data_IF_266944077021
#
_entry.id   IF_266944077021
#
_cell.length_a   1.000
_cell.length_b   1.000
_cell.length_c   1.000
_cell.angle_alpha   90.00
_cell.angle_beta   90.00
_cell.angle_gamma   90.00
#
_symmetry.space_group_name_H-M   'P 1'
#
loop_
_entity.id
_entity.type
_entity.pdbx_description
1 polymer ?
#
# COMPACT_ATOMS: atom_id res chain seq x y z
N UNK A 1 0.75 19.95 6.97
CA UNK A 1 1.52 19.90 5.24
C UNK A 1 0.45 20.97 4.71
N UNK A 2 0.74 22.15 3.43
CA UNK A 2 0.05 22.92 3.02
C UNK A 2 -0.05 22.20 1.55
N UNK A 3 -0.98 21.96 1.37
CA UNK A 3 -1.04 21.61 -0.51
C UNK A 3 -1.78 22.64 -1.24
N UNK A 4 -1.40 23.35 -2.65
CA UNK A 4 -1.79 23.94 -3.21
C UNK A 4 -3.19 24.22 -4.01
N UNK A 5 -2.83 22.60 -4.29
CA UNK A 5 -4.44 22.21 -5.27
C UNK A 5 -4.73 20.68 -5.16
N UNK A 6 -5.93 20.41 -5.37
CA UNK A 6 -6.05 19.11 -4.88
C UNK A 6 -5.86 17.99 -5.91
N UNK A 7 -5.04 18.48 -6.75
CA UNK A 7 -4.08 17.69 -8.14
C UNK A 7 -2.86 17.60 -7.27
N UNK A 8 -2.18 18.65 -6.16
CA UNK A 8 -0.80 18.28 -5.34
C UNK A 8 -1.28 17.29 -4.55
N UNK A 9 -2.25 17.00 -3.70
CA UNK A 9 -3.02 15.90 -2.65
C UNK A 9 -3.03 14.80 -3.45
N UNK A 10 -3.48 14.72 -4.73
CA UNK A 10 -3.40 13.02 -5.59
C UNK A 10 -2.04 12.59 -5.95
N UNK A 11 -1.61 13.34 -6.32
CA UNK A 11 -0.13 12.86 -6.94
C UNK A 11 0.15 12.45 -5.35
N UNK A 12 0.40 13.26 -4.43
CA UNK A 12 1.25 12.71 -2.92
C UNK A 12 0.50 11.84 -2.85
N UNK A 13 -1.08 11.47 -2.62
CA UNK A 13 -1.61 9.96 -1.83
C UNK A 13 -0.82 8.95 -2.64
N UNK A 14 -1.28 9.10 -4.60
CA UNK A 14 -1.03 8.16 -4.94
C UNK A 14 0.45 7.95 -5.14
N UNK A 15 1.26 8.48 -5.13
CA UNK A 15 2.77 8.35 -4.75
C UNK A 15 3.27 7.66 -3.75
N UNK A 16 2.20 7.73 -2.80
CA UNK A 16 2.26 7.26 -0.92
C UNK A 16 2.04 5.83 -1.30
N UNK A 17 0.86 5.47 -2.30
CA UNK A 17 0.27 4.25 -2.57
C UNK A 17 1.17 3.63 -3.31
N UNK A 18 2.48 4.06 -4.58
CA UNK A 18 2.81 3.17 -5.15
C UNK A 18 4.12 3.26 -4.32
N UNK A 19 4.84 3.76 -3.68
CA UNK A 19 5.70 3.33 -2.31
C UNK A 19 5.31 2.13 -1.71
N UNK A 20 3.80 2.18 -1.39
CA UNK A 20 3.76 1.13 -0.12
C UNK A 20 3.53 -0.09 -0.90
N UNK A 21 3.21 -0.28 -2.29
CA UNK A 21 3.11 -1.13 -3.43
C UNK A 21 4.20 -1.50 -3.65
N UNK A 22 5.50 -0.93 -4.09
CA UNK A 22 6.63 -1.14 -3.91
C UNK A 22 7.72 -1.91 -2.91
N UNK A 23 7.21 -1.55 -1.65
CA UNK A 23 7.27 -1.98 -0.32
C UNK A 23 6.76 -3.22 0.16
N UNK A 24 5.75 -3.27 -0.38
CA UNK A 24 5.32 -4.91 -0.29
C UNK A 24 5.84 -5.62 -1.19
N UNK A 25 6.13 -5.38 -2.31
CA UNK A 25 7.12 -6.25 -3.27
C UNK A 25 8.61 -6.37 -2.95
N UNK A 26 9.28 -5.71 -2.50
CA UNK A 26 10.09 -5.94 -2.09
C UNK A 26 10.59 -6.67 -0.68
N UNK A 27 9.35 -6.24 0.20
CA UNK A 27 9.29 -7.77 1.40
C UNK A 27 9.02 -9.00 0.68
N UNK A 28 8.05 -9.00 -0.10
CA UNK A 28 7.77 -10.51 -0.78
C UNK A 28 9.02 -11.40 -1.17
N UNK A 29 9.57 -10.48 -1.91
CA UNK A 29 11.26 -11.10 -2.87
C UNK A 29 12.20 -11.27 -1.60
N UNK A 30 12.38 -10.66 -0.55
CA UNK A 30 13.23 -10.37 0.67
C UNK A 30 12.70 -11.52 1.52
N UNK A 31 11.48 -11.90 1.86
CA UNK A 31 10.96 -12.91 2.75
C UNK A 31 10.94 -14.61 1.66
N UNK A 32 11.40 -14.79 0.26
CA UNK A 32 11.88 -15.26 -0.32
C UNK A 32 13.56 -16.12 -0.19
N UNK A 33 13.97 -15.51 -0.17
CA UNK A 33 15.92 -15.40 0.30
C UNK A 33 16.41 -15.75 1.65
N UNK A 34 15.71 -14.86 3.14
CA UNK A 34 16.33 -15.00 4.24
C UNK A 34 15.38 -15.97 4.86
N UNK A 35 15.98 -16.56 6.28
CA UNK A 35 15.72 -17.54 7.07
C UNK A 35 13.94 -17.10 7.62
N UNK A 36 13.30 -17.74 8.08
CA UNK A 36 12.32 -17.99 8.76
C UNK A 36 12.26 -17.38 9.88
N UNK A 37 13.17 -17.68 10.66
CA UNK A 37 13.44 -16.55 11.90
C UNK A 37 13.58 -15.09 11.96
N UNK A 38 14.19 -15.04 10.82
CA UNK A 38 14.09 -13.38 10.47
C UNK A 38 12.83 -12.45 9.77
N UNK A 39 11.98 -13.08 9.30
CA UNK A 39 10.59 -12.62 8.91
C UNK A 39 10.27 -12.16 9.39
N UNK A 40 9.78 -12.20 10.93
CA UNK A 40 8.72 -11.67 12.03
C UNK A 40 9.46 -9.81 11.96
N UNK A 41 11.17 -9.94 12.47
CA UNK A 41 11.88 -8.87 12.16
C UNK A 41 11.87 -7.85 10.65
N UNK A 42 11.94 -8.35 9.79
CA UNK A 42 12.00 -7.90 8.38
C UNK A 42 10.39 -7.33 8.59
N UNK A 43 9.41 -8.10 8.79
CA UNK A 43 7.92 -7.78 8.06
C UNK A 43 7.63 -6.70 9.48
N UNK A 44 7.73 -6.53 10.81
CA UNK A 44 7.68 -5.07 11.47
C UNK A 44 8.33 -4.37 11.08
N UNK A 45 9.58 -4.76 10.76
CA UNK A 45 10.53 -3.46 9.71
C UNK A 45 9.58 -2.61 8.79
N UNK A 46 9.77 -3.73 8.43
CA UNK A 46 8.57 -2.85 6.76
C UNK A 46 7.60 -1.99 6.99
N UNK A 47 6.73 -3.19 7.91
CA UNK A 47 4.92 -1.99 8.72
C UNK A 47 5.50 -0.74 9.45
N UNK A 48 6.46 -0.73 9.96
CA UNK A 48 6.93 0.82 10.43
C UNK A 48 6.88 1.41 9.43
N UNK A 49 7.91 1.47 8.20
CA UNK A 49 7.89 2.15 7.57
C UNK A 49 6.67 2.16 6.55
N UNK A 50 6.20 1.30 6.44
CA UNK A 50 4.56 1.29 5.21
C UNK A 50 3.85 2.54 6.43
N UNK A 51 3.86 2.38 7.79
CA UNK A 51 2.93 3.37 8.62
C UNK A 51 3.09 4.79 8.42
N UNK A 52 4.43 4.97 8.45
CA UNK A 52 5.09 6.33 8.23
C UNK A 52 4.90 7.00 7.17
N UNK A 53 4.60 6.48 6.01
CA UNK A 53 4.05 6.63 4.60
C UNK A 53 2.64 6.89 4.87
N UNK A 54 1.69 6.06 5.34
CA UNK A 54 0.66 6.54 5.90
C UNK A 54 0.20 8.10 5.95
N UNK A 55 1.16 7.90 7.71
CA UNK A 55 0.39 8.80 8.81
C UNK A 55 1.28 10.08 7.95
N UNK A 56 2.07 10.36 7.30
CA UNK A 56 2.73 11.43 6.66
C UNK A 56 2.30 12.13 5.19
N UNK A 57 2.24 11.11 4.73
CA UNK A 57 1.62 10.89 3.38
C UNK A 57 0.19 11.06 2.57
N UNK A 58 -0.08 10.10 3.09
CA UNK A 58 -1.38 9.76 2.45
C UNK A 58 -2.51 10.71 3.08
N UNK A 59 -2.86 9.96 4.75
CA UNK A 59 -3.46 10.55 5.22
C UNK A 59 -3.64 12.50 5.61
N UNK A 60 -2.60 12.65 5.31
CA UNK A 60 -2.66 14.62 5.02
C UNK A 60 -3.32 15.14 3.43
N UNK A 61 -2.79 14.16 2.72
CA UNK A 61 -3.59 14.52 1.46
C UNK A 61 -4.54 14.21 1.95
N UNK A 62 -5.24 13.13 2.14
CA UNK A 62 -6.74 12.97 1.95
C UNK A 62 -7.44 13.92 3.30
N UNK A 63 -6.79 14.35 4.46
CA UNK A 63 -7.70 15.16 5.54
C UNK A 63 -7.36 16.74 4.48
N UNK A 64 -6.24 17.03 3.72
CA UNK A 64 -6.22 18.36 3.33
C UNK A 64 -7.52 18.45 2.19
N UNK A 65 -7.38 17.51 1.11
CA UNK A 65 -8.72 17.46 0.52
C UNK A 65 -9.64 15.98 0.22
N UNK A 66 -10.46 15.94 0.87
CA UNK A 66 -11.47 14.71 1.83
C UNK A 66 -12.21 13.94 0.76
N UNK A 67 -12.68 14.77 -1.11
CA UNK A 67 -12.87 14.30 -2.08
C UNK A 67 -12.12 13.23 -2.85
N UNK A 68 -10.62 13.11 -1.90
CA UNK A 68 -9.34 11.83 -2.42
C UNK A 68 -10.19 10.46 -1.82
N UNK A 69 -10.77 10.67 -0.40
CA UNK A 69 -10.77 9.97 0.31
C UNK A 69 -12.30 8.54 -0.32
N UNK A 70 -11.54 7.49 -0.84
CA UNK A 70 -12.33 6.10 -1.49
C UNK A 70 -13.98 5.92 -1.01
N UNK A 71 -14.66 5.83 -1.72
CA UNK A 71 -16.06 5.57 -1.12
C UNK A 71 -15.90 3.66 -1.12
N UNK A 72 -16.97 3.50 -0.30
CA UNK A 72 -17.11 1.78 -0.14
C UNK A 72 -17.00 1.54 -1.30
N UNK A 73 -17.99 1.63 -2.18
CA UNK A 73 -17.62 0.51 -4.11
C UNK A 73 -16.21 0.66 -4.40
N UNK A 74 -15.61 1.87 -4.68
CA UNK A 74 -14.38 1.74 -4.58
C UNK A 74 -13.04 0.92 -3.60
N UNK A 75 -13.46 1.24 -2.85
CA UNK A 75 -12.79 -0.19 -1.65
C UNK A 75 -13.08 -1.35 -2.18
N UNK A 76 -14.31 -1.34 -2.30
CA UNK A 76 -15.19 -3.38 -2.60
C UNK A 76 -14.69 -3.49 -3.96
N UNK A 77 -14.07 -2.71 -4.95
CA UNK A 77 -13.58 -3.15 -6.42
C UNK A 77 -12.13 -3.25 -6.42
N UNK A 78 -11.52 -1.94 -5.88
CA UNK A 78 -9.65 -2.73 -5.33
C UNK A 78 -9.52 -3.95 -3.93
N UNK A 79 -10.29 -4.38 -3.84
CA UNK A 79 -10.48 -5.68 -2.97
C UNK A 79 -10.76 -6.94 -4.31
N UNK A 80 -11.77 -6.90 -4.46
CA UNK A 80 -12.36 -8.19 -5.83
C UNK A 80 -10.39 -8.13 -6.53
N UNK A 81 -10.13 -7.32 -7.28
CA UNK A 81 -9.37 -7.23 -7.75
C UNK A 81 -7.84 -7.90 -7.66
N UNK A 82 -7.39 -7.18 -6.31
CA UNK A 82 -6.43 -7.79 -5.32
C UNK A 82 -6.61 -9.37 -5.18
N UNK A 83 -7.90 -9.72 -4.68
CA UNK A 83 -8.60 -11.26 -4.36
C UNK A 83 -8.00 -11.91 -6.31
N UNK A 84 -8.67 -11.71 -7.10
CA UNK A 84 -8.62 -12.12 -8.46
C UNK A 84 -7.59 -11.69 -9.05
N UNK A 85 -6.22 -11.31 -8.81
CA UNK A 85 -4.82 -11.43 -8.68
C UNK A 85 -4.41 -12.49 -7.92
N UNK A 86 -4.86 -12.40 -6.74
CA UNK A 86 -3.99 -13.41 -5.62
C UNK A 86 -4.14 -14.83 -6.30
N UNK A 87 -5.50 -15.03 -6.68
CA UNK A 87 -6.49 -16.39 -7.22
C UNK A 87 -5.63 -16.54 -8.64
N UNK A 88 -4.98 -15.64 -9.29
CA UNK A 88 -4.56 -15.69 -10.92
C UNK A 88 -3.06 -16.22 -10.64
N UNK A 89 -2.75 -15.91 -9.50
CA UNK A 89 -1.32 -16.56 -9.29
C UNK A 89 -0.93 -17.84 -8.62
N UNK A 90 -1.88 -18.27 -7.86
CA UNK A 90 -1.97 -19.93 -7.48
C UNK A 90 -1.85 -20.98 -9.07
N UNK A 91 -0.69 -21.77 -8.54
CA UNK A 91 -1.04 -23.26 -9.90
C UNK A 91 -2.55 -23.57 -9.24
N UNK A 92 -3.29 -24.06 -10.51
CA UNK A 92 -4.29 -24.99 -10.39
C UNK A 92 -4.08 -26.09 -9.53
N UNK A 93 -4.50 -26.51 -8.82
CA UNK A 93 -4.71 -26.98 -7.86
C UNK A 93 -4.57 -28.74 -8.29
N UNK A 94 -3.61 -29.40 -8.16
CA UNK A 94 -3.20 -30.93 -8.67
C UNK A 94 -4.07 -31.50 -7.46
#
# INVERSE_FOLDING_TARGET
>A
MNLPTIECARALRDGGIDAMAALDDALANALATIPETAHRDLKQAVGRVMATIMGEVINPAVVAFPALEPNEEVWREAIRQRVSARAAKLPPSA
#
